data_IF_654213077727
#
_entry.id   IF_654213077727
#
_cell.length_a   1.000
_cell.length_b   1.000
_cell.length_c   1.000
_cell.angle_alpha   90.00
_cell.angle_beta   90.00
_cell.angle_gamma   90.00
#
_symmetry.space_group_name_H-M   'P 1'
#
loop_
_entity.id
_entity.type
_entity.pdbx_description
1 polymer ?
#
# COMPACT_ATOMS: atom_id res chain seq x y z
N UNK A 1 -23.81 7.16 33.94
CA UNK A 1 -23.27 8.44 32.81
C UNK A 1 -22.50 7.97 32.06
N UNK A 2 -22.57 7.26 30.86
CA UNK A 2 -21.16 7.19 29.99
C UNK A 2 -20.79 8.61 30.12
N UNK A 3 -19.05 7.89 30.33
CA UNK A 3 -17.94 9.06 29.87
C UNK A 3 -17.97 9.68 28.38
N UNK A 4 -17.79 10.67 28.31
CA UNK A 4 -17.49 11.24 26.98
C UNK A 4 -16.73 10.31 25.94
N UNK A 5 -16.45 10.11 24.89
CA UNK A 5 -15.43 9.54 24.24
C UNK A 5 -14.19 10.29 24.29
N UNK A 6 -12.99 9.55 24.51
CA UNK A 6 -12.03 10.17 24.81
C UNK A 6 -10.92 10.05 23.65
N UNK A 7 -11.07 11.19 22.71
CA UNK A 7 -10.32 11.16 21.73
C UNK A 7 -8.49 11.20 21.80
N UNK A 8 -7.75 10.71 21.42
CA UNK A 8 -6.07 10.94 21.08
C UNK A 8 -5.76 11.34 19.52
N UNK A 9 -5.02 11.92 19.67
CA UNK A 9 -3.91 12.28 18.70
C UNK A 9 -2.45 11.82 18.47
N UNK A 10 -2.31 11.43 17.94
CA UNK A 10 -0.89 10.64 17.71
C UNK A 10 -0.06 11.14 16.92
N UNK A 11 1.24 12.07 16.59
CA UNK A 11 2.16 12.38 15.52
C UNK A 11 3.24 12.20 15.48
N UNK A 12 4.40 11.65 14.41
CA UNK A 12 5.30 11.42 14.15
C UNK A 12 5.80 11.81 12.83
N UNK A 13 7.41 12.10 12.99
CA UNK A 13 7.86 12.52 11.60
C UNK A 13 8.18 11.19 10.57
N UNK A 14 9.14 11.48 9.56
CA UNK A 14 9.64 10.58 8.98
C UNK A 14 8.85 9.06 8.65
N UNK A 15 7.44 9.18 8.11
CA UNK A 15 6.70 7.90 7.95
C UNK A 15 6.58 8.31 6.10
N UNK A 16 6.40 7.22 5.72
CA UNK A 16 6.19 6.67 4.12
C UNK A 16 5.07 7.12 3.90
N UNK A 17 4.26 8.59 3.38
CA UNK A 17 3.11 8.25 2.68
C UNK A 17 3.35 7.32 1.51
N UNK A 18 2.38 6.50 1.39
CA UNK A 18 2.43 5.21 0.05
C UNK A 18 2.05 6.29 -1.51
N UNK A 19 1.43 6.90 -1.07
CA UNK A 19 0.82 7.95 -2.51
C UNK A 19 2.03 8.65 -3.59
N UNK A 20 2.24 9.91 -2.73
CA UNK A 20 3.64 10.40 -3.20
C UNK A 20 4.92 9.56 -3.25
N UNK A 21 5.12 8.64 -2.36
CA UNK A 21 6.34 7.34 -1.79
C UNK A 21 7.10 8.63 -1.56
N UNK A 22 6.85 9.23 -0.39
CA UNK A 22 7.41 10.44 0.39
C UNK A 22 7.63 9.92 2.13
N UNK A 23 8.66 10.59 3.05
CA UNK A 23 8.48 10.69 4.01
C UNK A 23 7.90 12.34 4.28
N UNK A 24 6.80 12.08 5.57
CA UNK A 24 6.44 12.83 5.91
C UNK A 24 5.73 12.55 7.29
N UNK A 25 5.00 13.56 8.16
CA UNK A 25 4.57 13.66 9.29
C UNK A 25 3.41 12.66 9.36
N UNK A 26 2.91 11.75 9.72
CA UNK A 26 2.30 10.40 10.54
C UNK A 26 1.19 11.26 11.74
N UNK A 27 -0.34 11.45 11.22
CA UNK A 27 -1.07 11.39 12.57
C UNK A 27 -2.18 10.31 12.32
N UNK A 28 -2.43 9.97 13.45
CA UNK A 28 -3.31 8.68 13.63
C UNK A 28 -4.24 9.74 14.71
N UNK A 29 -5.38 9.14 14.64
CA UNK A 29 -6.87 9.83 15.73
C UNK A 29 -7.50 8.52 15.56
N UNK A 30 -7.50 7.95 17.25
CA UNK A 30 -7.74 7.08 17.51
C UNK A 30 -8.96 7.09 18.77
N UNK A 31 -9.83 6.33 19.26
CA UNK A 31 -10.99 6.39 20.11
C UNK A 31 -10.64 5.37 21.33
N UNK A 32 -10.05 5.83 22.40
CA UNK A 32 -10.06 4.94 23.58
C UNK A 32 -11.28 4.03 24.23
N UNK A 33 -11.53 3.26 23.77
CA UNK A 33 -12.76 1.72 24.46
C UNK A 33 -12.16 1.40 25.93
N UNK A 34 -13.25 1.53 26.71
CA UNK A 34 -12.62 0.66 28.34
C UNK A 34 -12.41 -0.58 27.64
N UNK A 35 -11.45 -1.25 27.78
CA UNK A 35 -10.91 -2.79 27.90
C UNK A 35 -11.11 -3.38 26.27
N UNK A 36 -10.66 -2.27 25.17
CA UNK A 36 -10.64 -2.91 24.23
C UNK A 36 -9.49 -2.24 23.21
N UNK A 37 -8.59 -2.67 21.87
CA UNK A 37 -8.02 -1.90 20.98
C UNK A 37 -8.25 -0.73 20.75
N UNK A 38 -7.59 -0.14 20.37
CA UNK A 38 -8.01 1.45 19.84
C UNK A 38 -8.22 1.88 18.73
N UNK A 39 -9.20 1.70 18.73
CA UNK A 39 -10.30 2.20 17.05
C UNK A 39 -9.75 3.44 16.49
N UNK A 40 -8.80 3.35 15.62
CA UNK A 40 -8.70 4.18 14.62
C UNK A 40 -9.73 4.95 13.60
N UNK A 41 -9.79 6.36 13.91
CA UNK A 41 -10.79 6.98 13.09
C UNK A 41 -10.34 7.96 12.31
N UNK A 42 -9.15 7.78 12.20
CA UNK A 42 -8.55 8.89 11.20
C UNK A 42 -7.10 8.89 11.08
N UNK A 43 -6.34 8.87 9.76
CA UNK A 43 -5.08 9.20 9.95
C UNK A 43 -4.91 9.85 8.37
N UNK A 44 -3.72 10.93 8.66
CA UNK A 44 -3.21 11.53 7.57
C UNK A 44 -1.64 11.59 7.47
N UNK A 45 -1.10 11.92 6.18
CA UNK A 45 0.12 12.64 6.24
C UNK A 45 -0.02 13.87 5.68
N UNK A 46 1.23 14.82 5.94
CA UNK A 46 1.50 15.89 5.76
C UNK A 46 2.73 16.15 5.86
N UNK A 47 3.71 17.44 5.15
CA UNK A 47 4.71 17.68 5.42
C UNK A 47 5.09 18.66 6.64
N UNK A 48 3.94 18.83 6.91
CA UNK A 48 3.89 19.96 8.33
C UNK A 48 2.46 18.97 9.35
N UNK A 49 3.27 19.53 10.56
CA UNK A 49 2.41 18.84 11.74
C UNK A 49 1.23 19.47 12.01
N UNK A 50 1.45 20.81 11.59
CA UNK A 50 0.23 21.95 11.81
C UNK A 50 -0.99 21.44 11.04
N UNK A 51 -0.61 20.90 9.67
CA UNK A 51 -2.00 20.97 8.77
C UNK A 51 -2.41 19.08 9.07
N UNK A 52 -1.68 18.27 9.79
CA UNK A 52 -2.31 17.16 10.30
C UNK A 52 -3.44 17.88 11.48
N UNK A 53 -3.02 18.32 12.34
CA UNK A 53 -4.19 18.79 13.53
C UNK A 53 -5.34 19.82 12.72
N UNK A 54 -5.10 20.16 11.55
CA UNK A 54 -6.01 21.17 10.56
C UNK A 54 -6.92 20.13 10.22
N UNK A 55 -6.77 18.90 9.89
CA UNK A 55 -7.16 17.77 8.97
C UNK A 55 -8.35 17.38 10.04
N UNK A 56 -7.70 16.99 11.27
CA UNK A 56 -8.64 16.23 12.49
C UNK A 56 -9.82 17.64 12.94
N UNK A 57 -9.48 18.85 13.30
CA UNK A 57 -10.51 19.76 13.64
C UNK A 57 -11.59 19.69 11.97
N UNK A 58 -11.03 19.99 11.27
CA UNK A 58 -12.01 19.91 9.53
C UNK A 58 -12.76 18.49 10.03
N UNK A 59 -12.04 17.75 10.26
CA UNK A 59 -12.80 16.21 10.53
C UNK A 59 -13.81 16.59 11.28
N UNK A 60 -14.25 17.12 12.02
CA UNK A 60 -15.01 16.86 13.02
C UNK A 60 -14.49 16.80 14.65
N UNK A 61 -12.97 16.80 14.82
CA UNK A 61 -12.72 15.98 16.25
C UNK A 61 -11.70 17.20 16.48
N UNK A 62 -12.23 18.75 17.38
CA UNK A 62 -11.75 19.24 18.08
C UNK A 62 -11.31 18.91 19.25
N UNK A 63 -11.73 17.83 20.01
CA UNK A 63 -11.61 17.87 21.28
C UNK A 63 -10.63 16.02 21.21
N UNK A 64 -9.30 16.60 21.61
CA UNK A 64 -8.81 15.40 21.61
C UNK A 64 -7.55 15.76 22.36
N UNK A 65 -6.77 14.33 22.96
CA UNK A 65 -5.44 14.56 23.76
C UNK A 65 -4.65 14.14 22.80
N UNK A 66 -3.40 15.20 22.64
CA UNK A 66 -2.18 14.69 21.79
C UNK A 66 -1.32 13.65 22.48
N UNK A 67 -1.21 12.88 21.93
CA UNK A 67 0.02 11.51 22.28
C UNK A 67 1.09 11.03 22.07
N UNK A 68 2.03 10.49 22.54
CA UNK A 68 3.35 11.07 22.34
C UNK A 68 4.47 9.88 22.52
N UNK A 69 3.12 8.70 22.64
CA UNK A 69 3.92 7.62 22.45
C UNK A 69 4.02 6.70 21.34
N UNK A 70 5.36 6.91 21.07
CA UNK A 70 5.97 6.34 19.51
C UNK A 70 5.79 4.96 19.41
N UNK A 71 5.62 3.95 20.42
CA UNK A 71 5.32 2.43 19.77
C UNK A 71 3.74 2.70 19.70
N UNK A 72 3.06 3.41 20.50
CA UNK A 72 1.42 3.21 20.28
C UNK A 72 1.18 3.73 18.93
N UNK A 73 1.77 4.77 18.71
CA UNK A 73 1.65 5.43 17.38
C UNK A 73 2.50 4.28 16.16
N UNK A 74 2.99 3.64 16.33
CA UNK A 74 3.65 3.31 15.13
C UNK A 74 2.99 1.86 14.84
N UNK A 75 2.73 1.31 15.69
CA UNK A 75 1.65 -0.41 16.09
C UNK A 75 0.77 0.37 14.98
N UNK A 76 -0.06 1.71 15.20
CA UNK A 76 -0.99 1.89 14.24
C UNK A 76 -0.93 2.25 13.01
N UNK A 77 0.17 3.12 12.46
CA UNK A 77 0.99 3.06 11.11
C UNK A 77 0.90 1.45 10.96
N UNK A 78 2.03 0.38 11.56
CA UNK A 78 1.78 -0.69 10.76
C UNK A 78 0.67 -1.48 10.92
N UNK A 79 -0.37 -1.04 11.58
CA UNK A 79 -1.86 -2.11 11.12
C UNK A 79 -2.26 -1.22 10.07
N UNK A 80 -2.03 -0.34 9.86
CA UNK A 80 -2.52 1.01 8.63
C UNK A 80 -2.04 0.19 7.14
N UNK A 81 -0.76 0.13 7.21
CA UNK A 81 -0.13 -0.36 6.17
C UNK A 81 -0.16 -1.91 5.88
N UNK A 82 -0.22 -2.10 6.60
CA UNK A 82 -0.46 -3.73 6.36
C UNK A 82 -1.97 -4.07 6.10
N UNK A 83 -2.93 -3.17 6.48
CA UNK A 83 -4.40 -3.45 5.58
C UNK A 83 -4.04 -2.85 4.18
N UNK A 84 -3.56 -2.07 3.92
CA UNK A 84 -3.25 -1.16 2.57
C UNK A 84 -2.59 -2.23 2.11
N UNK A 85 -1.24 -2.91 2.49
CA UNK A 85 -0.66 -4.25 1.41
C UNK A 85 -1.52 -5.01 0.83
N UNK A 86 -2.19 -5.88 2.11
CA UNK A 86 -3.16 -6.37 1.35
C UNK A 86 -4.06 -6.35 0.75
N UNK A 87 -4.86 -4.95 0.76
CA UNK A 87 -5.79 -4.21 -0.18
C UNK A 87 -5.06 -4.44 -1.77
N UNK A 88 -3.54 -3.90 -1.50
CA UNK A 88 -3.25 -3.38 -2.83
C UNK A 88 -2.78 -4.99 -3.73
N UNK A 89 -2.37 -6.00 -2.53
CA UNK A 89 -2.51 -7.02 -3.34
C UNK A 89 -3.26 -7.83 -3.84
N UNK A 90 -4.44 -7.95 -3.39
CA UNK A 90 -5.92 -8.83 -3.82
C UNK A 90 -6.93 -7.52 -4.82
N UNK A 91 -6.39 -6.43 -4.88
CA UNK A 91 -7.18 -5.59 -6.05
C UNK A 91 -6.75 -6.08 -7.34
N UNK A 92 -7.23 -6.79 -8.12
CA UNK A 92 -7.57 -7.13 -9.45
C UNK A 92 -8.17 -5.85 -10.45
N UNK A 93 -7.77 -5.30 -11.35
CA UNK A 93 -8.30 -4.28 -12.20
C UNK A 93 -7.98 -4.26 -13.93
N UNK A 94 -8.91 -4.24 -14.81
CA UNK A 94 -8.54 -4.06 -15.99
C UNK A 94 -8.22 -2.51 -15.96
N UNK A 95 -7.06 -2.37 -16.98
CA UNK A 95 -6.72 -1.46 -17.68
C UNK A 95 -7.65 -1.03 -18.57
N UNK A 96 -7.45 0.35 -18.88
CA UNK A 96 -8.16 0.67 -19.89
C UNK A 96 -7.40 0.24 -21.29
N UNK A 97 -8.61 -0.40 -22.16
CA UNK A 97 -8.35 -1.05 -23.50
C UNK A 97 -7.19 -0.14 -24.11
N UNK A 98 -7.47 0.98 -24.36
CA UNK A 98 -6.51 2.18 -25.05
C UNK A 98 -4.97 1.35 -25.17
N UNK A 99 -4.63 1.19 -23.17
CA UNK A 99 -3.14 1.10 -23.01
C UNK A 99 -2.44 0.03 -23.72
N UNK A 100 -3.26 -0.90 -24.02
CA UNK A 100 -2.77 -1.99 -24.89
C UNK A 100 -2.66 -1.98 -26.95
N UNK A 101 -2.68 -0.72 -27.39
CA UNK A 101 -2.24 -0.08 -28.54
C UNK A 101 -0.95 1.16 -28.19
N UNK A 102 -1.14 1.61 -27.09
CA UNK A 102 -0.32 2.56 -26.94
C UNK A 102 1.29 1.93 -26.11
N UNK A 103 2.44 3.35 -26.06
CA UNK A 103 3.58 2.54 -25.11
C UNK A 103 2.98 2.75 -24.00
N UNK A 104 3.96 1.67 -23.34
CA UNK A 104 4.81 0.76 -23.60
C UNK A 104 4.64 -0.56 -24.24
N UNK A 105 2.70 -0.71 -24.30
CA UNK A 105 2.32 -1.92 -24.20
C UNK A 105 2.29 -2.59 -25.91
N UNK A 106 2.08 -1.64 -26.61
CA UNK A 106 1.75 -2.10 -27.96
C UNK A 106 2.26 -3.25 -29.03
N UNK A 107 3.80 -3.07 -28.37
CA UNK A 107 4.49 -4.07 -29.10
C UNK A 107 5.00 -5.33 -28.42
N UNK A 108 4.35 -5.18 -26.97
CA UNK A 108 5.00 -6.11 -25.84
C UNK A 108 4.16 -7.46 -26.01
N UNK A 109 4.67 -8.67 -25.94
CA UNK A 109 3.84 -9.92 -25.92
C UNK A 109 3.22 -10.18 -24.78
N UNK A 110 2.38 -11.31 -25.09
CA UNK A 110 1.22 -11.62 -24.05
C UNK A 110 2.04 -12.25 -22.96
N UNK A 111 1.91 -11.73 -21.87
CA UNK A 111 2.89 -12.35 -20.70
C UNK A 111 2.60 -11.45 -19.11
N UNK A 112 3.28 -11.75 -18.36
CA UNK A 112 2.91 -11.33 -16.94
C UNK A 112 4.16 -10.20 -16.75
N UNK A 113 4.28 -8.93 -16.38
CA UNK A 113 5.30 -8.07 -16.47
C UNK A 113 5.42 -7.49 -15.05
N UNK A 114 6.21 -7.55 -14.15
CA UNK A 114 6.31 -6.43 -13.10
C UNK A 114 7.20 -5.18 -13.28
N UNK A 115 6.30 -4.22 -13.40
CA UNK A 115 6.57 -2.63 -13.80
C UNK A 115 7.06 -1.56 -12.28
N UNK A 116 8.21 -0.67 -12.60
CA UNK A 116 8.59 -0.64 -11.33
C UNK A 116 7.56 0.83 -11.86
N UNK A 117 7.41 1.91 -11.04
CA UNK A 117 6.46 3.35 -11.21
C UNK A 117 8.13 4.62 -11.52
N UNK A 118 9.28 4.05 -10.89
CA UNK A 118 10.76 4.82 -10.81
C UNK A 118 11.97 3.57 -10.59
N UNK A 119 12.90 4.44 -10.88
CA UNK A 119 14.45 2.95 -10.43
C UNK A 119 14.67 3.68 -9.17
N UNK A 120 14.22 4.58 -8.53
CA UNK A 120 14.76 4.54 -6.64
C UNK A 120 13.51 4.10 -6.43
N UNK A 121 14.09 3.75 -4.67
CA UNK A 121 12.89 3.86 -3.72
C UNK A 121 12.63 4.85 -2.98
N UNK A 122 11.94 4.81 -2.42
CA UNK A 122 10.46 3.63 -1.96
C UNK A 122 9.90 4.05 -3.86
N UNK A 123 9.17 2.90 -3.90
CA UNK A 123 8.23 2.69 -5.50
C UNK A 123 7.09 2.01 -5.36
N UNK A 124 6.08 2.22 -6.45
CA UNK A 124 5.12 1.31 -6.45
C UNK A 124 5.65 0.08 -7.06
N UNK A 125 5.43 -1.26 -7.04
CA UNK A 125 5.87 -2.52 -7.66
C UNK A 125 4.39 -2.70 -8.32
N UNK A 126 3.72 -3.23 -9.67
CA UNK A 126 2.61 -3.40 -10.53
C UNK A 126 2.92 -4.62 -11.09
N UNK A 127 2.28 -5.84 -10.93
CA UNK A 127 2.01 -7.06 -11.72
C UNK A 127 0.89 -7.04 -12.24
N UNK A 128 1.25 -6.57 -13.80
CA UNK A 128 0.31 -6.52 -15.24
C UNK A 128 0.46 -7.75 -16.08
N UNK A 129 -0.64 -8.38 -15.57
CA UNK A 129 -0.79 -9.77 -17.18
C UNK A 129 -1.72 -8.94 -18.35
N UNK A 130 -0.46 -9.14 -19.36
CA UNK A 130 -1.20 -8.63 -20.74
C UNK A 130 -1.53 -9.90 -21.50
N UNK A 131 -2.71 -9.95 -22.01
CA UNK A 131 -3.05 -10.52 -22.90
C UNK A 131 -3.65 -10.11 -24.34
N UNK A 132 -3.57 -10.93 -25.03
CA UNK A 132 -4.00 -10.33 -27.04
C UNK A 132 -4.70 -8.89 -26.91
N UNK A 133 -6.10 -8.95 -26.11
CA UNK A 133 -6.14 -7.38 -25.72
C UNK A 133 -6.53 -6.41 -25.00
N UNK A 134 -6.35 -7.06 -23.83
CA UNK A 134 -6.39 -6.65 -22.33
C UNK A 134 -5.12 -6.55 -21.66
N UNK A 135 -4.96 -5.42 -20.97
CA UNK A 135 -4.11 -5.41 -19.22
C UNK A 135 -4.79 -5.30 -17.98
N UNK A 136 -4.28 -6.50 -17.92
CA UNK A 136 -5.03 -6.28 -16.18
C UNK A 136 -3.57 -6.27 -15.37
N UNK A 137 -3.68 -5.46 -14.19
CA UNK A 137 -3.25 -5.09 -13.10
C UNK A 137 -3.77 -6.23 -12.50
N UNK A 138 -2.68 -7.04 -11.71
CA UNK A 138 -3.09 -8.00 -11.05
C UNK A 138 -2.99 -8.26 -9.61
N UNK A 139 -1.61 -7.65 -9.50
CA UNK A 139 -0.99 -7.05 -7.67
C UNK A 139 -0.32 -6.12 -7.76
N UNK A 140 -0.46 -5.08 -6.79
CA UNK A 140 0.44 -4.27 -6.69
C UNK A 140 1.23 -4.26 -5.15
N UNK A 141 1.78 -3.47 -5.43
CA UNK A 141 3.17 -3.08 -3.90
C UNK A 141 3.69 -1.75 -3.73
N UNK A 142 4.05 -1.68 -2.77
CA UNK A 142 5.19 -0.33 -2.35
C UNK A 142 5.94 -0.74 -1.72
N UNK A 143 7.46 -0.78 -2.04
CA UNK A 143 8.49 -1.53 -1.71
C UNK A 143 9.51 -0.43 -1.89
N UNK A 144 9.93 -0.19 -0.44
CA UNK A 144 10.98 0.70 0.28
C UNK A 144 12.07 -0.11 -0.16
N UNK A 145 12.49 -0.62 -0.29
CA UNK A 145 13.57 -1.87 -0.85
C UNK A 145 13.86 -2.97 -1.50
N UNK A 146 15.30 -2.65 -2.12
CA UNK A 146 15.39 -3.87 -2.79
C UNK A 146 14.83 -5.56 -2.87
N UNK A 147 14.88 -5.98 -1.26
CA UNK A 147 14.56 -7.02 -0.57
C UNK A 147 13.20 -7.19 -0.79
N UNK A 148 12.51 -6.02 -0.20
CA UNK A 148 10.84 -5.94 -0.97
C UNK A 148 10.57 -6.01 -1.98
N UNK A 149 10.94 -5.82 -3.39
CA UNK A 149 10.79 -5.46 -4.49
C UNK A 149 10.82 -6.99 -4.84
N UNK A 150 12.31 -7.97 -4.64
CA UNK A 150 11.80 -9.44 -4.73
C UNK A 150 11.19 -10.44 -3.85
N UNK A 151 10.84 -9.39 -3.06
CA UNK A 151 10.02 -10.46 -2.80
C UNK A 151 8.58 -10.53 -2.97
N UNK A 152 7.74 -9.10 -3.82
CA UNK A 152 6.80 -9.01 -3.97
C UNK A 152 6.91 -9.86 -5.61
N UNK A 153 8.36 -10.03 -6.41
CA UNK A 153 8.61 -10.59 -7.96
C UNK A 153 8.15 -12.17 -7.40
N UNK A 154 8.98 -13.02 -6.18
CA UNK A 154 8.80 -14.18 -6.08
C UNK A 154 7.32 -14.11 -5.43
N UNK A 155 6.99 -13.69 -5.10
CA UNK A 155 4.97 -14.05 -4.51
C UNK A 155 3.90 -14.28 -5.58
N UNK A 156 4.42 -12.99 -6.65
CA UNK A 156 3.72 -12.92 -8.14
C UNK A 156 4.28 -14.13 -8.89
N UNK A 157 5.13 -14.97 -8.79
CA UNK A 157 5.74 -15.87 -9.66
C UNK A 157 5.18 -17.30 -8.71
N UNK A 158 5.36 -17.28 -7.57
CA UNK A 158 4.38 -18.68 -7.02
C UNK A 158 2.72 -19.12 -7.31
N UNK A 159 2.52 -17.15 -7.31
CA UNK A 159 0.89 -17.66 -7.07
C UNK A 159 0.13 -17.52 -8.57
N UNK A 160 0.90 -16.93 -9.35
CA UNK A 160 1.01 -17.30 -11.14
C UNK A 160 1.85 -18.69 -11.84
N UNK A 161 2.25 -19.43 -10.73
CA UNK A 161 2.64 -20.43 -11.06
C UNK A 161 4.29 -20.56 -12.48
N UNK A 162 4.90 -19.29 -12.22
CA UNK A 162 5.68 -18.55 -13.33
C UNK A 162 6.78 -19.22 -13.02
N UNK A 163 7.03 -20.90 -13.38
CA UNK A 163 7.96 -21.57 -12.76
C UNK A 163 7.97 -23.17 -12.84
N UNK A 164 6.37 -23.51 -12.53
CA UNK A 164 5.99 -24.96 -13.05
C UNK A 164 5.21 -25.50 -14.16
N UNK A 165 6.48 -24.94 -15.55
CA UNK A 165 6.00 -25.83 -16.69
C UNK A 165 7.34 -26.76 -16.43
N UNK A 166 6.89 -27.88 -15.76
CA UNK A 166 7.78 -28.82 -16.32
C UNK A 166 6.78 -29.61 -17.13
N UNK A 167 7.30 -29.55 -18.58
CA UNK A 167 7.76 -30.27 -19.45
C UNK A 167 8.66 -31.51 -19.78
N UNK A 168 8.58 -32.23 -18.61
CA UNK A 168 9.26 -33.39 -18.99
C UNK A 168 8.31 -34.44 -20.03
N UNK A 169 9.25 -33.54 -21.73
CA UNK A 169 8.94 -34.66 -22.28
C UNK A 169 10.16 -35.13 -22.73
N UNK A 170 10.31 -36.46 -22.68
CA UNK A 170 11.64 -37.39 -22.50
C UNK A 170 11.87 -37.60 -23.98
N UNK A 171 12.74 -37.18 -24.83
CA UNK A 171 13.18 -37.70 -25.78
C UNK A 171 12.45 -39.12 -26.35
N UNK A 172 11.68 -39.27 -27.04
CA UNK A 172 11.09 -40.74 -27.47
C UNK A 172 11.60 -41.00 -28.58
N UNK A 173 12.56 -41.81 -29.64
CA UNK A 173 13.43 -42.05 -30.75
C UNK A 173 12.95 -41.74 -31.88
#
# INVERSE_FOLDING_TARGET
MASAPRYYLGLIPEMLNPIPLTYEWFGVLWLEEANRFPVIVGYWFSKEKSNIIQKAERAGYANWTEMSEHYVIMNMYRSIRNKQKEQDWEKRSRLSIRMNFTAPWKNVPSGLYVVKSRDTFPLHASAISKKRFFLWLEHAAVCETEQELQAFIRRVQREHHLGKRIKTGSPTM
#
